data_IF_522807221678
#
_entry.id   IF_522807221678
#
_cell.length_a   1.000
_cell.length_b   1.000
_cell.length_c   1.000
_cell.angle_alpha   90.00
_cell.angle_beta   90.00
_cell.angle_gamma   90.00
#
_symmetry.space_group_name_H-M   'P 1'
#
loop_
_entity.id
_entity.type
_entity.pdbx_description
1 polymer ?
#
# COMPACT_ATOMS: atom_id res chain seq x y z
N UNK A 1 8.71 0.22 22.77
CA UNK A 1 9.05 -0.55 21.69
C UNK A 1 8.13 -1.75 21.57
N UNK A 2 8.57 -2.62 22.49
CA UNK A 2 7.42 -3.93 22.08
C UNK A 2 6.03 -4.23 21.43
N UNK A 3 5.12 -3.29 22.01
CA UNK A 3 4.49 -2.91 21.53
C UNK A 3 3.54 -2.95 20.56
N UNK A 4 4.69 -1.42 19.60
CA UNK A 4 4.74 -1.56 18.35
C UNK A 4 4.97 -2.37 17.23
N UNK A 5 5.99 -3.63 17.96
CA UNK A 5 6.28 -4.42 17.32
C UNK A 5 5.57 -5.52 16.82
N UNK A 6 5.00 -5.92 17.95
CA UNK A 6 3.75 -6.71 17.90
C UNK A 6 2.85 -6.34 16.86
N UNK A 7 2.29 -5.28 17.28
CA UNK A 7 1.81 -4.21 16.37
C UNK A 7 1.65 -4.62 14.71
N UNK A 8 3.32 -4.31 14.54
CA UNK A 8 3.58 -4.25 13.09
C UNK A 8 3.54 -5.68 12.56
N UNK A 9 3.92 -6.64 13.41
CA UNK A 9 3.93 -8.20 13.31
C UNK A 9 2.38 -8.80 12.77
N UNK A 10 1.93 -8.24 14.07
CA UNK A 10 0.25 -8.44 13.40
C UNK A 10 -0.08 -7.84 11.79
N UNK A 11 -0.19 -6.69 11.54
CA UNK A 11 -0.03 -6.37 10.51
C UNK A 11 -0.31 -6.51 9.55
N UNK A 12 1.41 -7.21 9.36
CA UNK A 12 2.04 -8.08 7.90
C UNK A 12 1.05 -9.00 8.48
N UNK A 13 1.00 -9.79 9.01
CA UNK A 13 0.77 -11.13 9.00
C UNK A 13 -1.36 -11.01 8.03
N UNK A 14 -1.85 -9.89 8.72
CA UNK A 14 -2.76 -9.72 8.66
C UNK A 14 -3.05 -9.30 7.11
N UNK A 15 -2.26 -8.95 6.57
CA UNK A 15 -2.06 -8.20 4.95
C UNK A 15 -2.00 -9.42 4.40
N UNK A 16 -0.95 -9.91 4.70
CA UNK A 16 -0.15 -10.90 3.64
C UNK A 16 -1.46 -11.88 3.77
N UNK A 17 -2.83 -12.33 4.84
CA UNK A 17 -3.83 -13.44 4.71
C UNK A 17 -4.34 -12.77 3.89
N UNK A 18 -4.94 -11.10 4.05
CA UNK A 18 -5.73 -10.83 2.79
C UNK A 18 -5.37 -11.13 1.78
N UNK A 19 -4.13 -10.22 1.33
CA UNK A 19 -3.42 -10.10 -0.08
C UNK A 19 -3.55 -11.36 -0.92
N UNK A 20 -2.94 -12.99 0.52
CA UNK A 20 -2.87 -13.86 -0.61
C UNK A 20 -4.78 -14.38 -0.84
N UNK A 21 -5.71 -14.10 -0.28
CA UNK A 21 -7.19 -14.15 -0.43
C UNK A 21 -7.40 -13.62 -1.80
N UNK A 22 -7.06 -12.40 -1.83
CA UNK A 22 -7.35 -11.54 -2.50
C UNK A 22 -6.54 -11.88 -4.34
N UNK A 23 -5.66 -12.65 -3.99
CA UNK A 23 -4.72 -13.43 -5.11
C UNK A 23 -5.39 -14.44 -5.58
N UNK A 24 -6.23 -15.44 -5.05
CA UNK A 24 -7.46 -16.33 -5.19
C UNK A 24 -8.50 -15.38 -6.39
N UNK A 25 -8.72 -14.51 -6.41
CA UNK A 25 -9.37 -13.57 -7.56
C UNK A 25 -9.07 -12.80 -8.34
N UNK A 26 -9.65 -13.03 -9.60
CA UNK A 26 -9.07 -12.22 -10.91
C UNK A 26 -8.48 -11.21 -10.92
N UNK A 27 -7.26 -10.51 -11.43
CA UNK A 27 -6.57 -9.20 -11.37
C UNK A 27 -7.40 -7.98 -11.25
N UNK A 28 -8.76 -8.04 -11.15
CA UNK A 28 -9.80 -6.77 -11.27
C UNK A 28 -10.09 -6.53 -10.12
N UNK A 29 -10.00 -7.66 -9.02
CA UNK A 29 -10.41 -7.70 -7.66
C UNK A 29 -9.34 -7.28 -6.81
N UNK A 30 -8.18 -7.75 -7.20
CA UNK A 30 -7.01 -7.08 -6.51
C UNK A 30 -6.69 -5.94 -7.05
N UNK A 31 -6.79 -4.84 -7.43
CA UNK A 31 -6.40 -3.74 -8.24
C UNK A 31 -7.78 -3.40 -7.08
N UNK A 32 -8.94 -3.56 -7.20
CA UNK A 32 -10.01 -3.25 -5.65
C UNK A 32 -9.78 -3.32 -4.75
N UNK A 33 -9.08 -4.23 -4.04
CA UNK A 33 -8.66 -4.71 -2.65
C UNK A 33 -7.47 -3.59 -2.38
N UNK A 34 -6.51 -3.21 -3.11
CA UNK A 34 -5.22 -2.34 -3.18
C UNK A 34 -6.05 -0.81 -3.22
N UNK A 35 -6.92 -0.77 -4.13
CA UNK A 35 -7.72 0.94 -3.91
C UNK A 35 -8.38 1.19 -2.67
N UNK A 36 -8.91 -0.20 -2.09
CA UNK A 36 -9.44 0.15 -1.09
C UNK A 36 -8.52 0.16 0.45
N UNK A 37 -7.79 -0.15 0.07
CA UNK A 37 -6.41 0.27 1.47
C UNK A 37 -6.33 1.83 1.19
N UNK A 38 -5.99 2.64 0.44
CA UNK A 38 -6.14 4.33 0.21
C UNK A 38 -7.44 4.56 0.84
N UNK A 39 -8.48 4.47 0.42
CA UNK A 39 -9.96 4.84 1.14
C UNK A 39 -10.40 4.48 1.90
N UNK A 40 -9.76 3.31 2.78
CA UNK A 40 -9.66 2.96 4.77
C UNK A 40 -8.66 4.01 4.93
N UNK A 41 -7.51 4.31 4.58
CA UNK A 41 -6.75 5.40 5.19
C UNK A 41 -7.45 6.70 4.83
N UNK A 42 -8.30 6.99 4.22
CA UNK A 42 -8.86 8.71 4.11
C UNK A 42 -10.07 8.27 5.23
N UNK A 43 -10.82 7.27 5.85
CA UNK A 43 -11.65 7.09 6.00
C UNK A 43 -11.39 7.12 7.99
N UNK A 44 -10.10 6.70 8.29
CA UNK A 44 -9.55 6.78 9.62
C UNK A 44 -9.35 8.30 9.98
N UNK A 45 -8.23 8.99 8.47
CA UNK A 45 -7.69 10.25 9.37
C UNK A 45 -9.71 11.24 8.87
N UNK A 46 -10.27 11.46 8.27
CA UNK A 46 -11.66 11.91 8.86
C UNK A 46 -12.20 11.26 9.96
N UNK A 47 -12.34 9.84 10.24
CA UNK A 47 -13.09 9.94 11.68
C UNK A 47 -11.96 10.14 12.81
N UNK A 48 -10.68 10.37 12.57
CA UNK A 48 -9.80 11.25 13.38
C UNK A 48 -10.24 12.54 13.11
N UNK A 49 -10.57 13.47 12.40
CA UNK A 49 -10.63 14.78 12.40
C UNK A 49 -11.72 14.91 13.08
N UNK A 50 -12.57 14.10 12.36
CA UNK A 50 -13.82 14.42 13.10
C UNK A 50 -14.10 13.83 14.94
N UNK A 51 -13.60 13.31 15.04
CA UNK A 51 -13.49 13.24 16.95
C UNK A 51 -12.31 14.45 17.31
N UNK A 52 -11.61 15.06 17.08
CA UNK A 52 -10.57 16.00 17.38
C UNK A 52 -11.82 17.49 17.81
N UNK A 53 -12.50 17.49 16.14
CA UNK A 53 -13.75 18.61 16.12
C UNK A 53 -14.64 18.49 17.41
N UNK A 54 -14.94 17.32 17.99
CA UNK A 54 -16.62 16.50 18.66
C UNK A 54 -15.89 16.81 20.19
N UNK A 55 -15.06 16.82 20.17
CA UNK A 55 -13.92 16.98 21.53
C UNK A 55 -12.68 18.21 21.94
N UNK A 56 -12.21 18.70 22.36
CA UNK A 56 -10.91 19.64 22.97
C UNK A 56 -10.39 18.75 23.86
N UNK A 57 -11.07 17.91 24.48
CA UNK A 57 -10.25 17.23 25.93
C UNK A 57 -9.43 15.70 24.88
N UNK A 58 -8.67 15.45 24.48
CA UNK A 58 -7.84 14.34 24.01
C UNK A 58 -8.11 13.28 24.17
N UNK A 59 -8.27 13.17 25.54
CA UNK A 59 -8.72 12.05 26.61
C UNK A 59 -10.29 10.96 25.63
N UNK A 60 -11.14 11.87 25.64
CA UNK A 60 -12.19 12.15 25.30
C UNK A 60 -12.52 12.12 23.74
N UNK A 61 -12.02 13.05 23.08
CA UNK A 61 -11.74 12.65 21.13
C UNK A 61 -11.13 10.67 21.12
N UNK A 62 -9.48 10.98 21.77
CA UNK A 62 -9.38 9.30 21.81
C UNK A 62 -10.23 8.41 21.58
N UNK A 63 -11.42 8.36 22.69
CA UNK A 63 -12.22 7.13 23.29
C UNK A 63 -13.19 7.73 21.99
N UNK A 64 -13.78 8.34 22.17
CA UNK A 64 -14.32 8.31 20.59
C UNK A 64 -13.89 7.83 19.14
N UNK A 65 -13.05 7.63 18.85
CA UNK A 65 -11.89 7.65 17.94
C UNK A 65 -11.99 6.38 18.16
N UNK A 66 -10.99 6.08 18.88
CA UNK A 66 -11.46 4.24 19.29
C UNK A 66 -12.64 3.29 18.83
N UNK A 67 -13.88 3.76 20.05
CA UNK A 67 -15.19 3.47 19.46
C UNK A 67 -15.69 3.37 18.18
N UNK A 68 -15.65 4.92 17.19
CA UNK A 68 -15.57 4.40 16.02
C UNK A 68 -14.81 3.74 15.22
N UNK A 69 -13.79 3.41 15.52
CA UNK A 69 -13.20 2.15 14.72
C UNK A 69 -13.27 0.98 15.42
N UNK A 70 -13.70 0.63 16.23
CA UNK A 70 -14.02 -1.04 16.77
C UNK A 70 -16.09 -1.26 16.18
N UNK A 71 -16.60 0.26 16.06
CA UNK A 71 -17.85 -0.60 15.37
C UNK A 71 -17.65 -0.35 13.52
N UNK A 72 -16.53 -0.10 13.19
CA UNK A 72 -15.81 -0.18 11.11
C UNK A 72 -15.70 -1.23 11.89
N UNK A 73 -14.56 -2.31 12.41
CA UNK A 73 -14.20 -3.44 12.56
C UNK A 73 -15.29 -4.50 12.53
N UNK A 74 -16.62 -4.25 13.60
CA UNK A 74 -17.32 -4.97 13.89
C UNK A 74 -18.12 -5.20 12.00
N UNK A 75 -18.57 -3.92 11.39
CA UNK A 75 -18.95 -3.97 10.15
C UNK A 75 -18.42 -4.39 9.08
N UNK A 76 -17.04 -4.38 9.08
CA UNK A 76 -16.39 -5.07 8.38
C UNK A 76 -15.91 -6.71 8.49
N UNK A 77 -16.24 -7.23 9.88
CA UNK A 77 -16.35 -8.99 9.83
C UNK A 77 -18.16 -9.08 9.46
N UNK A 78 -18.63 -8.44 9.69
CA UNK A 78 -19.81 -8.76 9.08
C UNK A 78 -19.96 -8.80 7.46
N UNK A 79 -19.47 -7.87 6.87
CA UNK A 79 -19.43 -7.73 5.64
C UNK A 79 -18.51 -8.71 4.84
N UNK A 80 -17.29 -8.56 5.23
CA UNK A 80 -16.69 -10.41 4.95
C UNK A 80 -17.41 -11.57 5.34
N UNK A 81 -18.11 -11.87 6.62
CA UNK A 81 -18.53 -12.98 6.47
C UNK A 81 -19.88 -13.22 5.43
N UNK A 82 -20.55 -11.85 4.85
CA UNK A 82 -21.91 -11.99 3.77
C UNK A 82 -20.82 -12.37 2.44
N UNK A 83 -19.52 -11.56 1.80
CA UNK A 83 -18.56 -11.96 0.93
C UNK A 83 -18.14 -13.45 1.31
N UNK A 84 -17.82 -14.04 1.83
CA UNK A 84 -17.47 -15.83 2.02
C UNK A 84 -18.87 -16.87 1.33
N UNK A 85 -20.30 -16.17 2.22
CA UNK A 85 -21.56 -16.58 1.68
C UNK A 85 -21.74 -15.98 0.41
N UNK A 86 -20.35 -15.11 -0.49
CA UNK A 86 -21.15 -15.10 -1.93
C UNK A 86 -21.20 -15.91 -2.85
N UNK A 87 -21.99 -16.52 -3.56
CA UNK A 87 -21.84 -17.48 -5.03
C UNK A 87 -20.58 -17.35 -5.66
N UNK A 88 -20.07 -15.87 -5.90
CA UNK A 88 -18.69 -15.99 -6.60
C UNK A 88 -17.73 -16.53 -5.77
N UNK A 89 -17.83 -15.87 -4.86
CA UNK A 89 -15.95 -16.07 -3.73
C UNK A 89 -16.50 -17.72 -3.36
N UNK A 90 -17.44 -18.45 -3.31
CA UNK A 90 -17.31 -19.90 -3.46
C UNK A 90 -17.05 -20.68 -4.87
N UNK A 91 -17.47 -20.43 -6.23
CA UNK A 91 -16.96 -20.65 -7.41
C UNK A 91 -15.33 -20.47 -7.58
N UNK A 92 -15.02 -19.32 -7.22
CA UNK A 92 -13.42 -19.15 -7.35
C UNK A 92 -13.17 -20.13 -6.18
N UNK A 93 -12.73 -20.29 -5.00
CA UNK A 93 -12.89 -20.85 -4.07
C UNK A 93 -12.36 -22.17 -4.44
N UNK A 94 -13.67 -22.76 -4.97
CA UNK A 94 -14.04 -24.04 -5.38
C UNK A 94 -12.98 -24.77 -6.26
N UNK A 95 -13.17 -23.56 -7.21
CA UNK A 95 -12.05 -23.79 -8.35
C UNK A 95 -10.66 -24.01 -8.61
N UNK A 96 -10.06 -22.87 -7.17
CA UNK A 96 -8.48 -22.85 -6.91
C UNK A 96 -8.47 -24.25 -6.23
N UNK A 97 -9.43 -24.81 -5.58
CA UNK A 97 -9.20 -25.81 -4.59
C UNK A 97 -8.72 -27.29 -5.18
N UNK A 98 -9.81 -27.21 -6.47
CA UNK A 98 -9.94 -28.00 -7.52
C UNK A 98 -8.31 -28.32 -7.79
N UNK A 99 -7.67 -27.15 -8.76
CA UNK A 99 -6.58 -27.02 -9.10
C UNK A 99 -5.29 -27.45 -8.04
N UNK A 100 -5.71 -26.61 -7.28
CA UNK A 100 -4.53 -27.52 -6.07
C UNK A 100 -4.52 -29.13 -6.09
N UNK A 101 -5.79 -29.35 -5.86
CA UNK A 101 -5.85 -30.78 -5.41
C UNK A 101 -5.47 -31.65 -6.39
N UNK A 102 -5.45 -31.40 -7.92
CA UNK A 102 -4.96 -31.77 -9.30
C UNK A 102 -3.32 -31.89 -9.00
N UNK A 103 -3.03 -30.46 -8.76
CA UNK A 103 -1.48 -30.52 -8.64
C UNK A 103 -0.71 -31.50 -7.06
N UNK A 104 -1.76 -31.65 -6.48
CA UNK A 104 -1.10 -32.38 -5.52
C UNK A 104 -1.13 -33.77 -5.43
N UNK A 105 -2.10 -34.03 -6.00
CA UNK A 105 -2.37 -35.54 -7.18
C UNK A 105 -1.55 -35.98 -7.97
N UNK A 106 -1.20 -35.54 -8.95
CA UNK A 106 -0.59 -35.20 -9.98
C UNK A 106 1.33 -35.38 -9.04
N UNK A 107 1.24 -34.36 -7.80
CA UNK A 107 2.33 -33.86 -7.17
C UNK A 107 2.67 -35.82 -6.26
N UNK A 108 1.71 -36.43 -5.90
CA UNK A 108 1.70 -37.68 -5.26
C UNK A 108 2.09 -39.04 -5.86
N UNK A 109 1.44 -39.08 -7.39
CA UNK A 109 1.44 -39.52 -8.14
C UNK A 109 3.17 -39.65 -8.97
N UNK A 110 3.79 -38.73 -9.17
CA UNK A 110 4.59 -38.57 -9.56
C UNK A 110 6.08 -39.00 -8.62
N UNK A 111 5.94 -38.85 -7.06
CA UNK A 111 6.37 -39.22 -5.97
C UNK A 111 6.23 -40.77 -6.00
N UNK A 112 4.96 -41.77 -5.77
CA UNK A 112 4.72 -42.79 -6.10
C UNK A 112 5.87 -43.55 -7.40
N UNK A 113 5.88 -43.17 -8.46
CA UNK A 113 6.75 -43.48 -9.77
C UNK A 113 8.06 -43.31 -9.13
N UNK A 114 8.12 -42.53 -8.59
CA UNK A 114 9.55 -41.76 -8.50
C UNK A 114 10.68 -42.38 -6.97
N UNK A 115 9.22 -43.24 -5.87
CA UNK A 115 9.89 -44.53 -4.71
C UNK A 115 11.13 -44.84 -5.48
N UNK A 116 11.70 -45.47 -6.41
CA UNK A 116 12.45 -46.43 -6.57
C UNK A 116 13.84 -45.35 -7.23
N UNK A 117 13.76 -44.02 -7.25
CA UNK A 117 15.04 -43.06 -7.16
C UNK A 117 14.95 -41.77 -6.41
N UNK A 118 15.68 -41.71 -5.56
CA UNK A 118 16.29 -41.16 -4.09
C UNK A 118 15.33 -40.04 -4.44
N UNK A 119 14.79 -39.53 -2.87
CA UNK A 119 13.85 -38.40 -2.53
C UNK A 119 14.86 -37.27 -2.88
N UNK A 120 16.24 -36.83 -2.71
CA UNK A 120 16.82 -35.57 -3.02
C UNK A 120 16.61 -35.65 -4.64
N UNK A 121 16.26 -36.23 -5.54
CA UNK A 121 16.31 -35.84 -6.79
C UNK A 121 15.00 -34.86 -7.36
N UNK A 122 13.85 -35.66 -6.61
CA UNK A 122 12.34 -35.05 -6.57
C UNK A 122 12.25 -33.28 -6.39
N UNK A 123 12.80 -32.84 -5.27
CA UNK A 123 12.93 -31.30 -4.69
C UNK A 123 13.50 -30.47 -5.60
N UNK A 124 14.85 -31.50 -6.07
CA UNK A 124 15.41 -30.69 -7.10
C UNK A 124 14.68 -30.49 -8.27
N UNK A 125 13.52 -31.53 -8.90
CA UNK A 125 13.05 -31.20 -10.69
C UNK A 125 11.57 -30.55 -9.99
N UNK A 126 11.14 -30.28 -8.59
CA UNK A 126 10.22 -28.98 -9.00
C UNK A 126 10.09 -27.97 -8.59
N UNK A 127 11.47 -27.68 -7.80
CA UNK A 127 11.98 -26.38 -7.59
C UNK A 127 13.29 -26.10 -8.89
N UNK A 128 13.56 -26.90 -9.55
CA UNK A 128 13.72 -26.57 -11.11
C UNK A 128 12.41 -26.48 -12.03
N UNK A 129 11.23 -26.91 -11.70
CA UNK A 129 10.07 -26.31 -12.84
C UNK A 129 9.61 -24.87 -12.18
N UNK A 130 9.39 -24.75 -11.24
CA UNK A 130 8.96 -23.20 -10.33
C UNK A 130 10.14 -22.18 -10.61
N UNK A 131 11.19 -22.36 -10.60
CA UNK A 131 12.22 -21.69 -10.79
C UNK A 131 12.53 -21.01 -11.79
N UNK A 132 12.56 -21.54 -12.94
CA UNK A 132 12.31 -20.59 -14.22
C UNK A 132 11.26 -20.25 -14.47
N UNK A 133 9.89 -20.45 -13.94
CA UNK A 133 8.79 -19.71 -14.15
C UNK A 133 8.87 -18.46 -13.50
N UNK A 134 9.20 -18.44 -12.27
CA UNK A 134 9.36 -16.73 -11.36
C UNK A 134 10.73 -16.34 -11.61
N UNK A 135 11.64 -16.94 -12.13
CA UNK A 135 13.11 -16.30 -13.38
C UNK A 135 12.29 -15.26 -14.11
N UNK A 136 11.17 -16.12 -15.22
CA UNK A 136 11.15 -15.25 -16.01
C UNK A 136 10.13 -14.60 -15.47
N UNK A 137 9.18 -14.80 -14.87
CA UNK A 137 8.38 -13.29 -14.54
C UNK A 137 9.14 -12.36 -13.75
N UNK A 138 10.45 -12.70 -12.98
CA UNK A 138 11.12 -11.69 -12.84
C UNK A 138 12.02 -11.24 -13.84
N UNK A 139 12.27 -11.38 -14.81
CA UNK A 139 12.80 -10.88 -15.62
C UNK A 139 12.42 -10.20 -16.71
N UNK A 140 10.73 -10.22 -16.79
CA UNK A 140 10.34 -9.72 -17.53
C UNK A 140 9.68 -8.33 -16.44
N UNK A 141 9.61 -8.14 -15.47
CA UNK A 141 8.91 -7.60 -14.54
C UNK A 141 9.47 -6.62 -13.13
N UNK A 142 10.80 -6.78 -13.20
CA UNK A 142 12.01 -6.41 -12.69
C UNK A 142 12.15 -4.79 -12.61
N UNK A 143 11.77 -3.91 -13.46
CA UNK A 143 11.51 -2.78 -13.27
C UNK A 143 10.59 -2.07 -13.16
N UNK A 144 9.44 -3.17 -12.69
CA UNK A 144 8.66 -2.48 -11.91
C UNK A 144 8.52 -2.66 -10.78
N UNK A 145 8.65 -4.09 -10.28
CA UNK A 145 9.29 -4.33 -9.04
C UNK A 145 9.73 -3.47 -8.29
N UNK A 146 11.25 -3.45 -8.14
CA UNK A 146 11.90 -2.17 -8.26
C UNK A 146 11.05 -0.26 -8.18
N UNK A 147 10.46 -0.11 -8.88
CA UNK A 147 9.47 1.39 -9.23
C UNK A 147 8.82 0.89 -7.72
N UNK A 148 7.83 0.27 -7.77
CA UNK A 148 7.18 0.02 -6.94
C UNK A 148 8.06 0.00 -5.29
N UNK A 149 9.11 -0.43 -5.28
CA UNK A 149 10.35 -0.93 -3.96
C UNK A 149 10.62 0.51 -3.97
N UNK A 150 10.84 1.19 -4.66
CA UNK A 150 11.58 2.73 -4.41
C UNK A 150 10.14 3.86 -4.61
N UNK A 151 9.05 3.44 -4.89
CA UNK A 151 8.21 4.36 -4.28
C UNK A 151 7.98 4.21 -2.74
N UNK A 152 7.58 3.00 -1.94
CA UNK A 152 7.36 2.88 -0.99
C UNK A 152 8.58 3.46 -0.24
N UNK A 153 9.78 3.23 -0.63
CA UNK A 153 10.69 3.56 0.18
C UNK A 153 11.17 5.31 0.53
N UNK A 154 10.74 5.60 -0.78
CA UNK A 154 10.67 7.24 -0.59
C UNK A 154 9.65 7.56 0.11
N UNK A 155 8.33 7.15 -0.15
CA UNK A 155 6.84 7.44 1.05
C UNK A 155 7.65 7.22 2.38
N UNK A 156 7.73 6.27 3.07
CA UNK A 156 8.00 5.29 4.35
C UNK A 156 9.23 6.38 4.76
N UNK A 157 10.42 6.70 3.75
CA UNK A 157 11.30 7.26 4.45
C UNK A 157 10.73 8.69 4.88
N UNK A 158 9.40 9.89 4.30
CA UNK A 158 8.88 10.84 4.72
C UNK A 158 7.83 10.74 5.33
N UNK A 159 6.76 10.02 5.04
CA UNK A 159 5.31 10.18 5.34
C UNK A 159 5.24 8.46 6.62
N UNK A 160 4.96 8.26 8.11
CA UNK A 160 4.41 9.82 8.33
C UNK A 160 5.07 10.83 8.98
N UNK A 161 5.85 9.59 9.91
CA UNK A 161 7.19 10.15 10.74
C UNK A 161 7.82 11.42 10.50
N UNK A 162 8.49 11.75 9.64
CA UNK A 162 8.77 12.93 9.13
C UNK A 162 8.08 14.45 8.86
N UNK A 163 7.26 14.09 7.62
CA UNK A 163 6.43 14.96 7.71
C UNK A 163 5.34 15.25 8.46
N UNK A 164 5.19 15.17 9.40
CA UNK A 164 3.96 15.13 10.57
C UNK A 164 4.79 16.25 11.94
N UNK A 165 5.88 16.01 11.44
CA UNK A 165 6.97 17.25 12.29
C UNK A 165 6.78 18.41 11.75
N UNK A 166 6.42 18.79 10.64
CA UNK A 166 6.78 20.23 10.02
C UNK A 166 5.30 20.93 10.37
N UNK A 167 5.63 22.13 10.98
CA UNK A 167 4.71 23.09 11.70
C UNK A 167 4.37 24.46 10.49
N UNK A 168 3.19 24.64 11.41
CA UNK A 168 3.07 26.16 10.15
C UNK A 168 3.89 27.04 10.04
N UNK A 169 3.96 28.03 9.18
CA UNK A 169 5.10 28.76 9.10
C UNK A 169 4.72 30.04 9.67
N UNK A 170 3.25 30.13 9.90
CA UNK A 170 3.14 31.58 11.00
C UNK A 170 2.45 30.79 12.01
N UNK A 171 2.80 30.38 13.09
CA UNK A 171 2.70 30.72 14.71
C UNK A 171 1.79 31.71 14.88
N UNK A 172 0.57 31.81 14.54
CA UNK A 172 -0.57 33.10 14.89
C UNK A 172 -0.23 33.62 15.83
N UNK A 173 0.60 35.00 15.76
CA UNK A 173 1.16 35.59 17.01
C UNK A 173 0.49 36.70 17.51
N UNK A 174 -1.48 36.33 16.78
CA UNK A 174 -2.63 37.04 17.76
C UNK A 174 -3.84 36.00 16.88
N UNK A 175 -3.10 34.76 17.33
CA UNK A 175 -4.48 33.92 17.41
C UNK A 175 -4.18 32.63 18.13
N UNK A 176 -5.06 32.30 19.30
CA UNK A 176 -4.63 31.54 20.73
C UNK A 176 -5.27 30.08 20.03
N UNK A 177 -5.11 29.10 18.70
CA UNK A 177 -5.75 27.86 18.27
C UNK A 177 -4.98 27.06 17.92
N UNK A 178 -4.27 26.90 19.75
CA UNK A 178 -3.72 25.38 20.07
C UNK A 178 -4.88 24.28 18.90
N UNK A 179 -5.48 23.76 19.37
CA UNK A 179 -6.21 23.32 18.26
C UNK A 179 -5.28 22.67 17.16
N UNK A 180 -5.15 24.13 16.34
CA UNK A 180 -5.33 23.97 14.87
C UNK A 180 -3.52 23.90 14.89
N UNK A 181 -2.93 23.56 15.26
CA UNK A 181 -1.32 24.32 15.32
C UNK A 181 -1.04 22.52 16.15
N UNK A 182 -1.83 22.28 17.45
CA UNK A 182 -1.11 21.18 18.21
C UNK A 182 -1.73 20.16 17.21
N UNK A 183 -3.19 19.95 16.81
CA UNK A 183 -3.88 18.58 17.00
C UNK A 183 -4.36 18.59 15.39
N UNK A 184 -4.82 19.85 14.59
CA UNK A 184 -5.75 19.69 13.53
C UNK A 184 -4.43 19.58 12.15
N UNK A 185 -3.16 20.58 12.55
CA UNK A 185 -2.23 21.00 11.27
C UNK A 185 -1.93 19.54 10.37
N UNK A 186 -1.18 18.70 11.57
CA UNK A 186 -0.59 17.87 11.03
C UNK A 186 -1.46 16.59 10.08
N UNK A 187 -2.82 16.31 10.46
CA UNK A 187 -3.94 15.52 10.41
C UNK A 187 -4.71 16.45 9.37
N UNK A 188 -4.82 17.28 8.83
CA UNK A 188 -5.01 18.34 7.55
C UNK A 188 -4.21 18.39 6.74
N UNK A 189 -2.83 18.94 6.79
CA UNK A 189 -2.26 19.17 5.94
C UNK A 189 -1.00 18.09 5.63
N UNK A 190 -0.98 17.06 6.51
CA UNK A 190 -0.15 15.98 5.83
C UNK A 190 -0.78 14.79 5.76
N UNK A 191 -1.59 14.08 6.59
CA UNK A 191 -2.41 12.84 5.98
C UNK A 191 -3.82 12.71 5.73
N UNK A 192 -4.39 13.81 5.85
CA UNK A 192 -5.74 14.13 4.99
C UNK A 192 -4.99 14.08 3.30
N UNK A 193 -4.39 15.26 2.94
CA UNK A 193 -4.09 15.94 1.75
C UNK A 193 -3.04 14.58 1.07
N UNK A 194 -1.89 13.43 1.94
CA UNK A 194 -1.74 12.63 1.20
C UNK A 194 -2.71 11.17 1.33
N UNK A 195 -3.30 11.21 2.00
CA UNK A 195 -5.00 10.06 1.34
C UNK A 195 -5.44 10.68 0.32
N UNK A 196 -5.89 11.60 0.18
CA UNK A 196 -6.44 12.36 -0.78
C UNK A 196 -5.83 12.04 -2.38
N UNK A 197 -4.94 12.87 -2.16
CA UNK A 197 -3.93 12.67 -3.51
C UNK A 197 -3.40 11.29 -3.61
N UNK A 198 -3.01 10.39 -2.67
CA UNK A 198 -2.96 8.70 -3.16
C UNK A 198 -4.16 8.13 -3.83
N UNK A 199 -5.78 8.18 -3.08
CA UNK A 199 -6.14 7.87 -3.91
C UNK A 199 -6.77 8.31 -5.42
N UNK A 200 -6.91 9.82 -5.30
CA UNK A 200 -6.78 10.19 -6.66
C UNK A 200 -5.72 9.99 -7.58
N UNK A 201 -4.04 9.76 -7.45
CA UNK A 201 -3.27 9.18 -8.63
C UNK A 201 -3.21 7.88 -8.64
N UNK A 202 -4.30 6.80 -8.04
CA UNK A 202 -5.10 5.48 -7.94
C UNK A 202 -5.78 5.54 -8.79
N UNK A 203 -7.05 6.48 -8.77
CA UNK A 203 -8.12 6.51 -9.69
C UNK A 203 -7.39 7.26 -11.29
N UNK A 204 -6.78 8.23 -11.10
CA UNK A 204 -6.17 8.43 -12.15
C UNK A 204 -5.51 7.43 -13.18
N UNK A 205 -4.64 6.59 -12.70
CA UNK A 205 -3.82 5.75 -13.15
C UNK A 205 -4.80 4.52 -13.83
N UNK A 206 -5.96 4.34 -13.20
CA UNK A 206 -6.97 3.76 -14.35
C UNK A 206 -7.62 4.27 -15.43
N UNK A 207 -7.68 5.33 -15.87
CA UNK A 207 -7.98 6.31 -16.66
C UNK A 207 -6.32 6.33 -17.83
N UNK A 208 -5.54 7.43 -16.95
CA UNK A 208 -4.19 7.86 -17.85
C UNK A 208 -3.17 7.27 -17.55
N UNK A 209 -2.65 6.15 -18.29
CA UNK A 209 -1.57 5.16 -18.45
C UNK A 209 -0.46 6.08 -19.16
N UNK A 210 0.29 6.79 -18.15
CA UNK A 210 1.50 6.97 -19.11
C UNK A 210 2.56 7.26 -17.61
N UNK A 211 4.23 6.88 -18.18
CA UNK A 211 4.56 6.01 -19.76
C UNK A 211 3.80 4.80 -19.85
N UNK A 212 3.75 4.42 -21.60
CA UNK A 212 3.22 3.78 -22.07
C UNK A 212 3.80 1.83 -21.55
N UNK A 213 3.00 1.19 -21.52
CA UNK A 213 3.70 -0.09 -20.74
C UNK A 213 4.67 -0.83 -21.98
N UNK A 214 4.92 -0.20 -23.00
CA UNK A 214 6.43 -0.31 -23.69
C UNK A 214 7.75 0.37 -23.03
N UNK A 215 7.34 0.98 -22.21
CA UNK A 215 8.81 1.57 -21.62
C UNK A 215 8.52 1.31 -19.65
N UNK A 216 8.79 0.46 -19.03
CA UNK A 216 9.20 0.19 -17.63
C UNK A 216 10.31 0.83 -17.66
N UNK A 217 11.16 1.70 -18.13
CA UNK A 217 12.87 1.65 -17.18
C UNK A 217 11.85 3.58 -17.04
N UNK A 218 11.38 4.16 -17.82
CA UNK A 218 10.91 5.57 -17.71
C UNK A 218 9.78 5.34 -16.42
N UNK A 219 8.91 4.07 -15.88
CA UNK A 219 8.44 4.21 -15.00
C UNK A 219 9.39 4.08 -13.71
N UNK A 220 10.33 3.21 -13.87
CA UNK A 220 11.45 3.48 -12.97
C UNK A 220 12.47 5.04 -12.54
N UNK A 221 12.79 5.48 -13.89
CA UNK A 221 13.44 6.55 -13.42
C UNK A 221 12.46 7.92 -12.85
N UNK A 222 10.72 7.83 -12.82
CA UNK A 222 9.74 8.95 -12.75
C UNK A 222 9.71 8.37 -10.75
N UNK A 223 9.31 7.16 -10.47
CA UNK A 223 9.75 6.30 -9.37
C UNK A 223 10.98 6.80 -8.58
N UNK A 224 12.28 7.02 -9.09
CA UNK A 224 13.43 6.78 -8.45
C UNK A 224 13.38 8.63 -8.32
N UNK A 225 12.82 9.60 -8.78
CA UNK A 225 13.05 10.96 -9.21
C UNK A 225 12.08 11.21 -7.63
N UNK A 226 11.57 10.43 -7.07
CA UNK A 226 10.62 10.47 -5.86
C UNK A 226 11.32 10.99 -4.71
N UNK A 227 13.37 10.82 -4.72
CA UNK A 227 14.01 11.19 -3.92
C UNK A 227 14.24 12.47 -3.56
N UNK A 228 14.18 13.05 -4.75
CA UNK A 228 14.31 14.78 -5.02
C UNK A 228 13.56 15.41 -3.73
N UNK A 229 11.62 15.00 -3.64
CA UNK A 229 10.79 15.40 -2.61
C UNK A 229 11.82 15.20 -1.23
N UNK A 230 12.18 14.13 -0.94
CA UNK A 230 13.29 14.27 0.84
C UNK A 230 14.11 15.77 0.64
N UNK A 231 15.12 16.27 -0.79
CA UNK A 231 15.44 17.40 -0.47
C UNK A 231 14.56 18.72 -0.58
N UNK A 232 13.74 18.51 -0.86
CA UNK A 232 12.50 19.40 -1.09
C UNK A 232 11.51 19.84 0.30
N UNK A 233 11.11 18.64 1.09
CA UNK A 233 10.31 19.08 2.15
C UNK A 233 11.62 19.25 3.46
N UNK A 234 12.93 18.42 3.18
CA UNK A 234 14.30 19.48 4.26
C UNK A 234 13.82 20.96 4.14
N UNK A 235 13.76 21.75 3.12
CA UNK A 235 13.00 23.37 3.03
C UNK A 235 12.00 23.98 3.85
N UNK A 236 11.33 22.88 4.04
CA UNK A 236 10.36 23.12 5.21
C UNK A 236 10.02 23.51 6.42
N UNK A 237 9.47 24.12 6.74
CA UNK A 237 9.77 24.92 8.24
C UNK A 237 9.52 23.84 9.45
N UNK A 238 10.69 23.38 10.38
CA UNK A 238 10.98 22.36 11.41
C UNK A 238 10.87 23.33 12.99
N UNK A 239 10.45 22.36 14.00
CA UNK A 239 11.02 23.06 15.34
C UNK A 239 12.78 22.89 15.49
N UNK A 240 13.28 23.41 16.06
CA UNK A 240 14.25 24.03 16.43
C UNK A 240 15.11 23.45 15.34
N UNK A 241 15.45 24.49 14.42
CA UNK A 241 16.57 24.47 12.87
C UNK A 241 17.73 24.40 13.90
N UNK A 242 18.74 24.12 14.25
CA UNK A 242 20.31 24.26 14.40
C UNK A 242 20.82 25.38 13.35
N UNK A 243 20.40 26.43 12.98
CA UNK A 243 20.74 27.39 12.20
C UNK A 243 20.57 27.59 10.73
N UNK A 244 20.09 25.99 10.37
CA UNK A 244 19.30 25.84 8.60
C UNK A 244 18.46 26.85 8.63
N UNK A 245 18.66 27.74 7.28
CA UNK A 245 17.18 28.37 6.64
C UNK A 245 16.19 27.21 5.91
N UNK A 246 14.93 28.00 6.66
CA UNK A 246 13.85 27.47 5.90
C UNK A 246 13.23 28.57 4.30
N UNK A 247 13.37 27.62 3.26
CA UNK A 247 13.11 28.37 1.85
C UNK A 247 11.20 28.74 1.51
N UNK A 248 10.23 27.43 2.33
CA UNK A 248 9.33 27.47 2.05
C UNK A 248 8.37 28.15 3.47
N UNK A 249 8.22 29.86 3.13
CA UNK A 249 7.60 30.49 4.26
C UNK A 249 6.11 30.41 4.06
N UNK A 250 5.35 29.66 3.67
CA UNK A 250 3.99 29.60 2.99
C UNK A 250 3.40 28.08 2.92
N UNK A 251 2.75 27.80 4.07
CA UNK A 251 1.49 26.35 3.99
C UNK A 251 0.95 26.04 3.11
N UNK A 252 0.41 26.76 1.77
CA UNK A 252 0.54 26.44 0.65
C UNK A 252 1.09 25.56 -0.30
N UNK A 253 2.37 26.10 0.37
CA UNK A 253 3.86 25.45 -0.90
C UNK A 253 3.80 24.06 -0.02
N UNK A 254 3.86 24.04 0.96
CA UNK A 254 4.09 22.50 1.66
C UNK A 254 2.32 21.80 1.43
N UNK A 255 1.21 22.30 1.09
CA UNK A 255 0.05 21.62 0.68
C UNK A 255 0.40 20.89 -0.35
N UNK A 256 0.83 22.33 -1.46
CA UNK A 256 0.83 21.48 -2.65
C UNK A 256 1.99 20.39 -3.03
N UNK A 257 3.03 20.47 -2.46
CA UNK A 257 3.80 19.23 -2.22
C UNK A 257 3.65 17.99 -1.75
N UNK A 258 2.78 17.87 -0.78
CA UNK A 258 2.23 16.47 0.05
C UNK A 258 1.35 16.14 -1.19
N UNK A 259 0.57 16.88 -1.69
CA UNK A 259 -0.72 16.49 -2.90
C UNK A 259 -0.05 15.76 -3.63
N UNK A 260 1.34 16.88 -4.58
CA UNK A 260 2.03 16.17 -5.65
C UNK A 260 2.78 14.80 -4.87
N UNK A 261 3.44 15.05 -4.04
CA UNK A 261 3.91 13.69 -3.38
C UNK A 261 3.12 12.74 -3.47
N UNK A 262 1.71 12.53 -2.72
CA UNK A 262 1.29 11.25 -2.82
C UNK A 262 0.23 11.15 -3.97
N UNK A 263 -0.11 12.23 -4.81
CA UNK A 263 -0.60 11.81 -6.11
C UNK A 263 0.16 11.09 -6.94
N UNK A 264 1.68 11.11 -7.13
CA UNK A 264 2.44 10.70 -7.84
C UNK A 264 2.68 9.15 -6.88
N UNK A 265 3.03 8.83 -5.73
CA UNK A 265 3.39 7.54 -5.12
C UNK A 265 1.58 6.62 -5.49
N UNK A 266 0.27 7.28 -5.35
CA UNK A 266 -0.84 6.32 -5.70
C UNK A 266 -0.43 6.17 -7.20
N UNK A 267 -0.45 6.64 -8.13
CA UNK A 267 -0.05 7.33 -9.50
C UNK A 267 0.95 5.68 -9.76
N UNK A 268 2.13 5.85 -9.25
CA UNK A 268 3.32 5.24 -9.53
C UNK A 268 2.75 3.71 -8.83
N UNK A 269 2.62 3.57 -7.71
CA UNK A 269 1.89 2.36 -7.41
C UNK A 269 1.09 1.67 -8.32
N UNK A 270 -0.21 2.13 -8.55
CA UNK A 270 -1.25 1.67 -9.33
C UNK A 270 -0.71 1.80 -11.06
N UNK A 271 0.01 1.98 -11.22
CA UNK A 271 0.45 1.50 -12.67
C UNK A 271 1.67 0.40 -12.69
N UNK A 272 2.39 0.63 -11.90
CA UNK A 272 3.41 -0.82 -11.71
C UNK A 272 2.52 -1.70 -11.60
N UNK A 273 1.64 -2.23 -10.80
CA UNK A 273 0.41 -3.14 -10.80
C UNK A 273 -0.14 -3.18 -11.31
N UNK A 274 -0.44 -2.35 -12.19
CA UNK A 274 -1.39 -2.25 -13.39
C UNK A 274 -0.46 -3.64 -14.95
N UNK A 275 0.45 -2.80 -14.98
CA UNK A 275 1.96 -3.21 -16.05
C UNK A 275 2.31 -4.58 -15.30
N UNK A 276 2.33 -4.94 -14.23
CA UNK A 276 3.35 -5.91 -13.86
C UNK A 276 2.62 -7.75 -14.54
N UNK A 277 1.72 -8.10 -14.47
CA UNK A 277 0.71 -8.71 -14.42
C UNK A 277 0.36 -8.98 -16.05
N UNK A 278 0.74 -7.94 -17.30
CA UNK A 278 0.40 -7.84 -18.18
C UNK A 278 1.76 -7.98 -19.11
N UNK A 279 2.87 -7.78 -18.35
CA UNK A 279 4.31 -8.48 -19.04
C UNK A 279 4.18 -9.77 -19.02
N UNK A 280 3.95 -11.16 -18.15
CA UNK A 280 3.78 -11.91 -18.17
C UNK A 280 2.49 -12.94 -18.96
N UNK A 281 2.60 -14.47 -19.68
CA UNK A 281 1.92 -15.27 -19.64
C UNK A 281 0.65 -15.13 -18.85
N UNK A 282 -0.76 -15.54 -19.26
CA UNK A 282 -2.45 -15.37 -18.37
C UNK A 282 -2.19 -16.24 -17.21
N UNK A 283 -1.53 -17.63 -17.22
CA UNK A 283 -0.73 -18.46 -16.23
C UNK A 283 0.43 -17.75 -15.24
N UNK A 284 1.09 -16.75 -14.92
CA UNK A 284 2.03 -16.69 -14.68
C UNK A 284 1.52 -15.01 -13.96
N UNK A 285 0.18 -14.47 -14.34
CA UNK A 285 -0.05 -13.18 -14.19
C UNK A 285 -0.82 -12.70 -12.64
N UNK A 286 -1.65 -13.78 -12.58
CA UNK A 286 -1.80 -14.06 -11.29
C UNK A 286 -1.17 -13.69 -10.33
N UNK A 287 0.00 -14.56 -10.16
CA UNK A 287 1.06 -14.77 -9.44
C UNK A 287 2.10 -13.87 -9.31
N UNK A 288 2.40 -13.00 -10.49
CA UNK A 288 3.08 -11.54 -10.61
C UNK A 288 2.04 -10.54 -9.67
N UNK A 289 0.87 -10.69 -9.64
CA UNK A 289 0.02 -9.69 -8.87
C UNK A 289 0.13 -9.78 -7.68
N UNK A 290 0.17 -10.91 -7.26
CA UNK A 290 0.19 -11.84 -5.52
C UNK A 290 1.60 -10.96 -5.06
N UNK A 291 2.90 -11.08 -6.17
CA UNK A 291 4.28 -11.01 -5.95
C UNK A 291 4.14 -9.33 -5.14
N UNK A 292 3.69 -8.48 -6.26
CA UNK A 292 3.44 -7.11 -6.59
C UNK A 292 3.06 -6.77 -5.36
N UNK A 293 2.03 -7.13 -4.59
CA UNK A 293 1.79 -6.97 -3.25
C UNK A 293 2.10 -7.07 -2.03
N UNK A 294 2.53 -8.02 -2.29
CA UNK A 294 3.56 -8.58 -1.03
C UNK A 294 4.76 -7.78 -1.05
#
# INVERSE_FOLDING_TARGET
MILVGIQSISSAVALNCFVSLASTLPSRYIQAFVSGQALGGLFIIISSIVSILISSNESISATIYFITAILVIISNIIIYYFLEKSHLFQIYSSSIREINNRYEALFHESLSTSSNHNDNQFSSLTSLEIRPRLLVAYKYTKWNFYGIFLTFVSTLSLFPAYLSKIQPSYPSMNYPNKLWNDRLYAQVMTFLLFYIGDTFGRVISLKVRIPSLLYPRVLFFICLSRFLFIILFGFCHFPNRNGFPYLFQNDFIYALLILIFSLSHGYCNSINMIYAPRRVHEQLSSTVGALMIM
#
